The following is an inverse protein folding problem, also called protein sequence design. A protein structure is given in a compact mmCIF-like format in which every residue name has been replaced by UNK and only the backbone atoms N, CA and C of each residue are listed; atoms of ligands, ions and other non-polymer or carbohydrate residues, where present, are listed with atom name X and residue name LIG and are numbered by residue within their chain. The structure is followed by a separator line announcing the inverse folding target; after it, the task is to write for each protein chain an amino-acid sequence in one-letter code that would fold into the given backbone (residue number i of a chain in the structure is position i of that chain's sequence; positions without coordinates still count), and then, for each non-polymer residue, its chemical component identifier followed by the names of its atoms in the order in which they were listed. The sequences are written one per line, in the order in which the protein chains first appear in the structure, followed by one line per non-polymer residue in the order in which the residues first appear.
data_IF_492039149352
#
_entry.id   IF_492039149352
#
_cell.length_a   1.000
_cell.length_b   1.000
_cell.length_c   1.000
_cell.angle_alpha   90.00
_cell.angle_beta   90.00
_cell.angle_gamma   90.00
#
_symmetry.space_group_name_H-M   'P 1'
#
loop_
_entity.id
_entity.type
_entity.pdbx_description
1 polymer ?
#
# COMPACT_ATOMS: atom_id res chain seq x y z
N UNK A 1 -13.52 25.11 -6.90
CA UNK A 1 -13.11 23.81 -6.63
C UNK A 1 -13.84 22.62 -6.79
N UNK A 2 -13.10 21.63 -7.45
CA UNK A 2 -14.01 20.70 -8.22
C UNK A 2 -13.89 19.67 -6.71
N UNK A 3 -15.28 19.36 -6.48
CA UNK A 3 -15.91 18.27 -5.03
C UNK A 3 -15.80 17.36 -5.43
N UNK A 4 -15.18 16.30 -5.10
CA UNK A 4 -15.33 14.77 -5.47
C UNK A 4 -16.37 14.18 -4.34
N UNK A 5 -17.40 13.25 -4.82
CA UNK A 5 -18.43 12.74 -4.19
C UNK A 5 -17.71 11.44 -3.43
N UNK A 6 -17.68 10.94 -3.90
CA UNK A 6 -16.41 9.74 -3.13
C UNK A 6 -15.08 9.37 -3.33
N UNK A 7 -13.99 8.30 -2.83
CA UNK A 7 -13.04 8.04 -3.39
C UNK A 7 -12.99 7.46 -4.88
N UNK A 8 -13.71 6.99 -5.44
CA UNK A 8 -13.34 6.50 -6.71
C UNK A 8 -13.57 7.56 -8.02
N UNK A 9 -14.19 8.89 -7.39
CA UNK A 9 -14.36 9.73 -8.04
C UNK A 9 -12.76 10.38 -7.82
N UNK A 10 -12.14 10.72 -6.86
CA UNK A 10 -11.29 11.32 -6.42
C UNK A 10 -10.18 10.48 -6.64
N UNK A 11 -9.72 9.16 -6.82
CA UNK A 11 -8.82 8.46 -6.83
C UNK A 11 -8.50 8.01 -9.19
N UNK A 12 -10.03 8.29 -9.73
CA UNK A 12 -9.83 8.00 -10.88
C UNK A 12 -9.61 9.60 -11.71
N UNK A 13 -9.18 10.64 -10.73
CA UNK A 13 -8.95 12.14 -11.31
C UNK A 13 -7.68 12.30 -11.08
N UNK A 14 -6.98 11.82 -9.84
CA UNK A 14 -5.85 11.52 -9.58
C UNK A 14 -5.00 10.93 -10.54
N UNK A 15 -5.42 8.85 -10.78
CA UNK A 15 -4.46 8.40 -11.66
C UNK A 15 -4.52 8.93 -12.67
N UNK A 16 -5.63 9.76 -13.66
CA UNK A 16 -5.49 9.98 -14.77
C UNK A 16 -4.82 11.74 -15.11
N UNK A 17 -4.86 12.23 -14.00
CA UNK A 17 -4.35 13.90 -13.69
C UNK A 17 -2.95 13.75 -12.97
N UNK A 18 -2.36 13.22 -12.14
CA UNK A 18 -0.95 13.16 -11.48
C UNK A 18 -0.11 12.46 -11.10
N UNK A 19 0.99 12.38 -11.50
CA UNK A 19 1.76 11.46 -11.79
C UNK A 19 2.60 11.35 -10.27
N UNK A 20 3.16 10.23 -9.77
CA UNK A 20 4.00 10.23 -8.64
C UNK A 20 5.17 11.31 -8.23
N UNK A 21 5.84 11.60 -9.39
CA UNK A 21 7.14 12.53 -9.01
C UNK A 21 6.51 13.88 -8.14
N UNK A 22 5.18 14.54 -9.41
CA UNK A 22 4.60 16.02 -9.36
C UNK A 22 3.99 15.94 -7.97
N UNK A 23 3.44 14.78 -7.52
CA UNK A 23 3.01 14.63 -6.32
C UNK A 23 3.65 14.76 -5.06
N UNK A 24 4.86 14.28 -5.28
CA UNK A 24 6.37 14.52 -4.44
C UNK A 24 6.78 15.45 -4.51
N UNK A 25 6.77 15.90 -5.86
CA UNK A 25 7.13 17.65 -5.58
C UNK A 25 6.45 18.30 -4.83
N UNK A 26 4.82 18.66 -4.67
CA UNK A 26 4.08 19.23 -3.98
C UNK A 26 4.33 19.15 -2.97
N UNK A 27 4.32 17.96 -2.61
CA UNK A 27 4.47 17.32 -0.84
C UNK A 27 5.93 18.40 -0.65
N UNK A 28 6.47 18.01 -0.89
CA UNK A 28 7.68 19.13 -0.78
C UNK A 28 8.00 20.04 -0.15
N UNK A 29 6.88 20.80 -1.16
CA UNK A 29 6.84 22.68 -1.28
C UNK A 29 5.77 22.38 0.19
N UNK A 30 4.85 21.85 0.49
CA UNK A 30 4.37 21.79 1.69
C UNK A 30 4.69 21.20 2.89
N UNK A 31 5.89 20.91 2.67
CA UNK A 31 7.29 20.07 3.71
C UNK A 31 7.10 19.05 4.51
N UNK A 32 6.64 18.35 3.47
CA UNK A 32 6.16 17.29 3.59
C UNK A 32 7.78 15.62 3.06
N UNK A 33 8.77 16.26 3.68
CA UNK A 33 9.74 15.53 2.39
C UNK A 33 10.10 13.81 2.60
N UNK A 34 9.34 13.56 3.22
CA UNK A 34 9.86 11.89 3.59
C UNK A 34 8.47 10.97 3.05
N UNK A 35 7.72 11.44 2.15
CA UNK A 35 6.44 10.73 1.52
C UNK A 35 6.64 9.59 0.29
N UNK A 36 7.88 9.39 0.07
CA UNK A 36 8.35 8.45 -1.04
C UNK A 36 8.54 7.32 -0.33
N UNK A 37 8.27 5.97 -0.68
CA UNK A 37 8.55 4.72 -0.72
C UNK A 37 10.06 4.36 -0.53
N UNK A 38 11.17 4.04 -0.12
CA UNK A 38 12.53 3.29 -0.01
C UNK A 38 12.40 2.85 -1.65
N UNK A 39 13.57 3.05 -2.11
CA UNK A 39 14.05 2.92 -3.69
C UNK A 39 14.30 0.97 -3.23
N UNK A 40 13.83 0.14 -2.75
CA UNK A 40 14.26 -1.14 -2.85
C UNK A 40 12.52 -1.78 -2.74
N UNK A 41 11.62 -0.93 -2.50
CA UNK A 41 10.08 -1.34 -3.31
C UNK A 41 10.19 -0.84 -4.71
N UNK A 42 10.24 -2.18 -5.45
CA UNK A 42 9.91 -1.85 -7.38
C UNK A 42 8.37 -3.04 -7.50
N UNK A 43 7.96 -2.46 -8.86
CA UNK A 43 6.97 -2.63 -9.42
C UNK A 43 7.41 -4.17 -9.92
N UNK A 44 6.72 -5.32 -9.73
CA UNK A 44 6.64 -6.70 -10.07
C UNK A 44 6.35 -6.85 -11.61
N UNK A 45 5.25 -6.03 -12.20
CA UNK A 45 4.94 -5.73 -13.19
C UNK A 45 5.78 -4.99 -14.44
N UNK A 46 5.74 -5.66 -15.83
CA UNK A 46 7.25 -5.12 -16.35
C UNK A 46 6.46 -3.91 -17.23
N UNK A 47 5.97 -3.33 -16.67
CA UNK A 47 4.91 -2.07 -17.58
C UNK A 47 4.85 -0.82 -16.25
N UNK A 48 6.50 -0.61 -16.36
CA UNK A 48 6.57 0.51 -15.39
C UNK A 48 5.67 1.56 -15.37
N UNK A 49 5.30 2.18 -16.48
CA UNK A 49 4.61 3.18 -16.51
C UNK A 49 3.08 2.93 -16.50
N UNK A 50 2.44 1.97 -16.72
CA UNK A 50 1.26 1.22 -16.55
C UNK A 50 0.97 0.33 -14.91
N UNK A 51 1.74 -0.02 -14.41
CA UNK A 51 1.73 -0.68 -13.47
C UNK A 51 1.40 0.05 -12.04
N UNK A 52 1.26 0.92 -11.75
CA UNK A 52 0.29 2.20 -10.90
C UNK A 52 -0.86 2.15 -10.29
N UNK A 53 -1.23 2.38 -9.14
CA UNK A 53 -2.23 2.54 -8.83
C UNK A 53 -2.67 3.00 -7.62
N UNK A 54 -3.53 3.61 -7.22
CA UNK A 54 -4.51 4.28 -6.08
C UNK A 54 -5.24 3.71 -5.02
N UNK A 55 -5.28 4.26 -3.92
CA UNK A 55 -6.60 3.65 -2.86
C UNK A 55 -5.73 4.59 -2.28
N UNK A 56 -6.55 3.96 -0.56
CA UNK A 56 -6.68 3.84 0.87
C UNK A 56 -5.45 3.00 1.22
N UNK A 57 -4.48 3.42 2.08
CA UNK A 57 -3.83 2.64 2.75
C UNK A 57 -4.81 1.59 4.34
N UNK A 58 -4.70 0.27 3.54
CA UNK A 58 -5.28 -0.46 4.51
C UNK A 58 -3.34 -1.22 5.19
N UNK A 59 -2.84 -1.20 6.18
CA UNK A 59 -2.28 -1.02 6.96
C UNK A 59 -1.57 -2.81 7.30
N UNK A 60 -0.64 -3.27 7.43
CA UNK A 60 -0.51 -4.55 7.95
C UNK A 60 1.13 -4.23 8.39
N UNK A 61 1.50 -4.84 9.79
CA UNK A 61 2.62 -5.40 10.45
C UNK A 61 3.06 -6.34 10.74
N UNK A 62 3.85 -7.33 10.17
CA UNK A 62 4.61 -8.03 10.33
C UNK A 62 5.73 -8.14 12.11
N UNK A 63 5.82 -9.56 12.78
CA UNK A 63 6.26 -8.99 13.65
C UNK A 63 7.08 -11.10 14.07
N UNK A 64 8.53 -11.15 14.31
CA UNK A 64 8.62 -12.24 14.15
C UNK A 64 7.88 -12.61 15.81
N UNK A 65 7.86 -14.25 15.91
CA UNK A 65 7.27 -14.72 17.10
C UNK A 65 7.83 -16.13 17.16
N UNK A 66 8.28 -16.46 18.66
CA UNK A 66 8.71 -17.46 19.08
C UNK A 66 7.92 -18.47 19.09
N UNK A 67 6.59 -18.45 19.55
CA UNK A 67 5.66 -19.34 19.27
C UNK A 67 4.81 -19.35 18.23
N UNK A 68 4.02 -20.53 18.11
CA UNK A 68 3.04 -20.43 17.12
C UNK A 68 1.77 -20.72 18.04
N UNK A 69 0.37 -20.14 17.41
CA UNK A 69 -1.12 -20.06 17.61
C UNK A 69 -1.47 -21.44 17.27
N UNK A 70 -1.24 -22.93 17.88
CA UNK A 70 -1.45 -24.22 17.06
C UNK A 70 -3.14 -23.98 17.25
N UNK A 71 -3.85 -23.74 17.52
CA UNK A 71 -5.32 -23.55 17.13
C UNK A 71 -5.73 -22.57 16.29
N UNK A 72 -5.11 -21.89 16.09
CA UNK A 72 -5.94 -20.89 14.96
C UNK A 72 -3.77 -19.90 14.33
N UNK A 73 -2.96 -21.08 13.62
CA UNK A 73 -2.09 -20.19 13.08
C UNK A 73 -2.12 -18.57 12.18
N UNK A 74 -3.07 -19.16 11.46
CA UNK A 74 -3.10 -18.43 10.51
C UNK A 74 -4.61 -17.06 10.72
N UNK A 75 -4.92 -17.59 11.81
CA UNK A 75 -6.61 -16.50 11.38
C UNK A 75 -6.04 -15.11 11.42
N UNK A 76 -5.45 -14.24 12.15
CA UNK A 76 -5.23 -12.97 12.14
C UNK A 76 -4.76 -12.59 10.95
N UNK A 77 -3.75 -13.50 9.80
CA UNK A 77 -3.74 -12.97 8.37
C UNK A 77 -5.20 -13.35 8.09
N UNK A 78 -5.83 -14.27 7.92
CA UNK A 78 -7.09 -14.12 7.06
C UNK A 78 -8.21 -13.41 6.96
N UNK A 79 -8.37 -12.70 8.54
CA UNK A 79 -9.07 -12.00 8.98
C UNK A 79 -8.32 -10.49 8.67
N UNK A 80 -7.05 -10.58 8.37
CA UNK A 80 -6.83 -9.11 7.61
C UNK A 80 -6.15 -8.87 6.37
N UNK A 81 -6.56 -10.36 5.61
CA UNK A 81 -7.13 -10.14 4.20
C UNK A 81 -8.49 -9.64 4.11
N UNK A 82 -9.21 -10.77 4.40
CA UNK A 82 -11.04 -10.68 4.84
C UNK A 82 -11.59 -9.25 4.91
N UNK A 83 -10.78 -8.23 5.66
CA UNK A 83 -10.79 -7.21 5.87
C UNK A 83 -10.89 -5.85 4.92
N UNK A 84 -9.78 -6.40 3.83
CA UNK A 84 -9.85 -5.13 2.70
C UNK A 84 -11.15 -4.98 2.09
N UNK A 85 -11.65 -3.52 1.34
CA UNK A 85 -12.32 -3.08 0.72
C UNK A 85 -12.01 -2.92 -0.52
N UNK A 86 -12.72 -2.81 -1.87
CA UNK A 86 -12.65 -1.52 -2.87
C UNK A 86 -12.08 -0.63 -2.27
N UNK A 87 -11.18 -0.52 -3.32
CA UNK A 87 -10.07 1.10 -3.16
C UNK A 87 -9.48 0.95 -2.22
N UNK A 88 -9.24 -0.16 -1.03
CA UNK A 88 -7.72 -0.23 -0.49
C UNK A 88 -6.32 -0.81 -1.25
N UNK A 89 -5.67 -0.28 -0.60
CA UNK A 89 -4.23 -0.67 -0.93
C UNK A 89 -3.61 -1.27 -0.12
N UNK A 90 -2.92 -2.35 0.50
CA UNK A 90 -2.55 -3.13 0.79
C UNK A 90 -1.41 -2.73 1.33
N UNK A 91 -0.28 -2.49 2.85
CA UNK A 91 0.43 -1.69 2.76
C UNK A 91 1.49 -2.43 3.94
N UNK A 92 2.06 -3.65 3.16
CA UNK A 92 2.88 -4.49 4.62
C UNK A 92 3.81 -4.03 4.57
N UNK A 93 4.54 -3.99 6.62
CA UNK A 93 5.79 -3.53 6.78
C UNK A 93 6.17 -4.67 7.01
N UNK A 94 6.53 -6.06 6.72
CA UNK A 94 7.20 -6.87 6.90
C UNK A 94 8.89 -6.50 7.96
N UNK A 95 9.13 -7.35 8.97
CA UNK A 95 10.57 -7.22 9.66
C UNK A 95 11.84 -7.00 8.89
N UNK A 96 13.17 -6.44 9.09
CA UNK A 96 14.02 -6.67 8.39
C UNK A 96 14.65 -8.65 8.19
N UNK A 97 14.01 -9.30 8.78
CA UNK A 97 14.35 -10.59 8.57
C UNK A 97 14.50 -11.11 7.25
N UNK A 98 13.21 -11.02 6.36
CA UNK A 98 12.33 -11.15 5.11
C UNK A 98 12.36 -12.94 5.20
N UNK A 99 12.01 -13.54 6.34
CA UNK A 99 11.44 -14.51 6.58
C UNK A 99 10.18 -15.04 5.79
N UNK A 100 9.64 -13.92 6.06
CA UNK A 100 7.97 -13.90 5.81
C UNK A 100 7.42 -13.54 4.48
N UNK A 101 6.64 -14.13 3.63
CA UNK A 101 6.14 -13.70 2.43
C UNK A 101 4.38 -13.97 2.66
N UNK A 102 4.22 -12.39 3.24
CA UNK A 102 2.39 -11.97 3.03
C UNK A 102 1.86 -11.79 2.19
N UNK A 103 2.14 -12.21 0.99
CA UNK A 103 1.34 -11.84 -0.45
C UNK A 103 2.26 -13.21 -1.81
N UNK A 104 0.76 -13.60 -1.88
CA UNK A 104 1.26 -15.42 -3.09
C UNK A 104 0.12 -15.44 -3.80
N UNK A 105 0.36 -16.49 -4.64
CA UNK A 105 -1.05 -16.70 -5.10
C UNK A 105 -1.54 -18.16 -4.47
#
# INVERSE_FOLDING_TARGET
MSTFNNDAELFYFIKENLYVAAVCDILDELGFRNQAMHQRLRPLLPDAENCGFIGRARTFRWMETDYIEEENPYGLEIEAMDSLKTGDVAVHSTDYGGTNAPWGN
#
